data_IF_589528900859
#
_entry.id   IF_589528900859
#
_cell.length_a   1.000
_cell.length_b   1.000
_cell.length_c   1.000
_cell.angle_alpha   90.00
_cell.angle_beta   90.00
_cell.angle_gamma   90.00
#
_symmetry.space_group_name_H-M   'P 1'
#
loop_
_entity.id
_entity.type
_entity.pdbx_description
1 polymer ?
#
# COMPACT_ATOMS: atom_id res chain seq x y z
N UNK A 1 -11.23 -1.80 -21.83
CA UNK A 1 -10.32 -1.78 -21.37
C UNK A 1 -10.93 -1.70 -19.89
N UNK A 2 -10.21 -2.40 -18.78
CA UNK A 2 -10.51 -1.72 -17.04
C UNK A 2 -9.73 -0.78 -16.62
N UNK A 3 -9.92 0.49 -16.61
CA UNK A 3 -9.52 1.75 -15.74
C UNK A 3 -8.42 1.44 -14.76
N UNK A 4 -7.32 1.71 -15.44
CA UNK A 4 -6.10 1.77 -14.30
C UNK A 4 -5.98 2.55 -13.31
N UNK A 5 -6.25 1.91 -12.22
CA UNK A 5 -6.14 3.10 -10.91
C UNK A 5 -5.11 2.91 -10.37
N UNK A 6 -4.03 4.56 -10.25
CA UNK A 6 -2.53 4.79 -10.08
C UNK A 6 -2.94 5.41 -8.69
N UNK A 7 -1.94 4.88 -7.34
CA UNK A 7 -1.84 5.88 -6.03
C UNK A 7 -0.47 6.24 -5.95
N UNK A 8 -0.24 7.12 -5.39
CA UNK A 8 0.87 7.56 -4.49
C UNK A 8 1.22 7.35 -2.81
N UNK A 9 2.43 6.04 -2.27
CA UNK A 9 2.88 6.10 -1.72
C UNK A 9 3.68 7.41 -0.93
N UNK A 10 3.53 7.90 0.05
CA UNK A 10 4.06 8.77 -0.03
C UNK A 10 5.29 8.49 2.18
N UNK A 11 5.93 9.21 2.03
CA UNK A 11 6.18 9.18 4.09
C UNK A 11 7.34 7.94 3.50
N UNK A 12 7.99 7.77 3.02
CA UNK A 12 9.00 6.39 2.57
C UNK A 12 10.10 7.15 3.55
N UNK A 13 10.76 8.01 3.46
CA UNK A 13 11.13 8.25 4.10
C UNK A 13 11.73 8.34 5.24
N UNK A 14 10.33 8.24 6.44
CA UNK A 14 10.02 8.43 7.79
C UNK A 14 10.46 6.15 7.98
N UNK A 15 10.82 5.51 6.70
CA UNK A 15 10.75 3.83 6.67
C UNK A 15 12.23 3.75 6.41
N UNK A 16 12.27 2.96 4.88
CA UNK A 16 13.41 2.64 4.41
C UNK A 16 14.04 2.94 3.30
N UNK A 17 12.92 4.36 3.14
CA UNK A 17 13.68 5.14 1.62
C UNK A 17 13.22 4.45 0.46
N UNK A 18 13.72 5.26 -0.45
CA UNK A 18 13.26 4.31 -2.40
C UNK A 18 13.60 3.52 -2.20
N UNK A 19 14.96 3.30 -1.68
CA UNK A 19 15.70 1.98 -1.96
C UNK A 19 15.46 0.53 -1.83
N UNK A 20 14.53 0.51 -0.76
CA UNK A 20 13.25 -0.72 -0.61
C UNK A 20 12.22 -1.19 -1.70
N UNK A 21 12.01 -0.23 -2.50
CA UNK A 21 11.14 -0.41 -3.87
C UNK A 21 12.21 -1.15 -4.76
N UNK A 22 11.32 -2.08 -5.66
CA UNK A 22 11.58 -2.71 -7.12
C UNK A 22 10.65 -2.39 -7.56
N UNK A 23 10.93 -1.77 -9.14
CA UNK A 23 9.67 -2.18 -9.90
C UNK A 23 9.33 -2.91 -10.01
N UNK A 24 7.49 -3.64 -10.57
CA UNK A 24 6.85 -4.44 -10.97
C UNK A 24 6.69 -5.15 -9.37
N UNK A 25 7.21 -4.85 -8.24
CA UNK A 25 6.97 -5.14 -6.80
C UNK A 25 5.64 -5.71 -6.46
N UNK A 26 4.79 -6.38 -5.30
CA UNK A 26 3.97 -6.49 -5.00
C UNK A 26 3.69 -5.82 -3.91
N UNK A 27 3.06 -4.76 -3.69
CA UNK A 27 2.89 -4.12 -2.01
C UNK A 27 1.32 -4.40 -1.63
N UNK A 28 1.36 -4.25 -0.39
CA UNK A 28 0.11 -4.59 0.20
C UNK A 28 -0.44 -3.13 0.83
N UNK A 29 -1.66 -2.75 0.43
CA UNK A 29 -2.44 -1.64 1.44
C UNK A 29 -3.42 -2.32 1.82
N UNK A 30 -3.67 -1.36 3.13
CA UNK A 30 -4.39 -1.67 4.34
C UNK A 30 -5.02 -0.82 5.07
N UNK A 31 -6.02 -0.22 5.41
CA UNK A 31 -6.66 0.84 5.79
C UNK A 31 -6.36 1.01 7.38
N UNK A 32 -6.16 1.74 8.01
CA UNK A 32 -5.48 1.54 9.62
C UNK A 32 -6.44 3.10 10.22
N UNK A 33 -7.59 2.30 10.08
CA UNK A 33 -8.53 3.89 11.23
C UNK A 33 -8.97 4.03 12.30
N UNK A 34 -7.96 3.00 13.26
CA UNK A 34 -7.20 3.60 14.28
C UNK A 34 -6.37 4.53 13.95
N UNK A 35 -5.66 5.29 13.26
CA UNK A 35 -4.08 5.94 13.01
C UNK A 35 -5.05 7.21 13.16
N UNK A 36 -4.06 7.76 14.33
CA UNK A 36 -4.25 9.11 15.06
C UNK A 36 -4.40 10.95 14.36
N UNK A 37 -3.98 10.12 13.23
CA UNK A 37 -4.61 11.41 12.35
C UNK A 37 -5.19 11.65 11.31
N UNK A 38 -4.93 10.96 10.68
CA UNK A 38 -5.94 10.67 9.33
C UNK A 38 -6.84 9.01 9.50
N UNK A 39 -8.54 9.22 9.92
CA UNK A 39 -9.49 7.87 9.70
C UNK A 39 -9.53 7.05 8.47
N UNK A 40 -8.89 7.93 7.15
CA UNK A 40 -9.04 7.19 5.85
C UNK A 40 -7.18 6.94 5.83
N UNK A 41 -6.56 6.84 6.60
CA UNK A 41 -5.62 6.06 6.06
C UNK A 41 -5.27 4.90 5.75
N UNK A 42 -4.45 4.58 4.70
CA UNK A 42 -4.24 3.28 3.89
C UNK A 42 -2.77 3.06 3.88
N UNK A 43 -2.23 2.34 4.48
CA UNK A 43 -0.91 2.00 4.88
C UNK A 43 -0.53 0.97 3.58
N UNK A 44 0.83 1.34 3.32
CA UNK A 44 1.40 0.46 2.57
C UNK A 44 3.11 -0.58 2.92
N UNK A 45 2.88 -1.67 2.79
CA UNK A 45 3.76 -2.63 3.36
C UNK A 45 4.34 -3.44 2.36
N UNK A 46 5.21 -3.50 2.35
CA UNK A 46 6.13 -4.52 2.01
C UNK A 46 6.71 -5.94 2.46
N UNK A 47 6.12 -7.54 2.11
CA UNK A 47 6.28 -8.38 2.81
C UNK A 47 7.43 -9.06 2.17
N UNK A 48 8.70 -9.46 3.33
CA UNK A 48 8.22 -9.54 4.79
C UNK A 48 8.46 -8.24 5.67
N UNK A 49 8.81 -7.06 4.94
CA UNK A 49 9.77 -5.95 5.43
C UNK A 49 8.96 -5.31 6.19
N UNK A 50 7.41 -4.88 5.92
CA UNK A 50 6.48 -4.18 7.09
C UNK A 50 5.99 -3.21 6.32
N UNK A 51 6.16 -2.03 7.25
CA UNK A 51 5.30 -0.71 6.93
C UNK A 51 6.75 0.00 6.23
N UNK A 52 6.23 0.86 5.10
CA UNK A 52 7.27 1.54 4.04
C UNK A 52 6.49 2.71 4.10
N UNK A 53 5.24 3.03 4.17
CA UNK A 53 4.71 4.42 3.90
C UNK A 53 3.35 4.58 3.55
N UNK A 54 2.12 5.42 3.46
CA UNK A 54 1.05 5.65 3.21
C UNK A 54 0.48 5.98 1.93
N UNK A 55 -0.79 5.23 1.80
CA UNK A 55 -1.38 6.47 0.42
C UNK A 55 -1.71 7.53 0.45
N UNK A 56 -1.04 8.92 -0.29
CA UNK A 56 -1.21 10.32 -0.45
C UNK A 56 -2.75 10.75 -0.30
N UNK A 57 -3.19 11.49 0.60
CA UNK A 57 -4.47 11.59 0.79
C UNK A 57 -4.36 13.42 0.77
N UNK A 58 -3.30 14.06 0.61
CA UNK A 58 -3.52 15.36 0.60
C UNK A 58 -3.32 16.29 -0.89
N UNK A 59 -4.07 17.14 -1.38
CA UNK A 59 -3.83 17.45 -2.85
C UNK A 59 -2.08 18.17 -2.98
N UNK A 60 -1.33 18.13 -2.15
CA UNK A 60 -0.03 19.07 -2.53
C UNK A 60 1.05 16.96 -2.46
N UNK A 61 -0.06 16.52 -2.03
CA UNK A 61 1.04 15.04 -2.28
C UNK A 61 0.91 13.76 -3.23
N UNK A 62 -0.68 14.29 -4.03
CA UNK A 62 -1.32 13.21 -4.35
C UNK A 62 -0.91 13.75 -5.67
N UNK A 63 -0.06 13.38 -6.38
CA UNK A 63 0.25 13.52 -7.99
C UNK A 63 -0.84 13.45 -8.99
N UNK A 64 -0.56 14.56 -10.36
CA UNK A 64 -1.93 14.26 -11.18
C UNK A 64 -1.61 13.08 -11.70
N UNK A 65 -3.13 12.35 -11.70
CA UNK A 65 -2.99 11.00 -12.51
C UNK A 65 -2.88 9.86 -11.56
N UNK A 66 -2.89 10.54 -10.40
CA UNK A 66 -3.15 9.45 -9.28
C UNK A 66 -4.40 9.28 -8.08
N UNK A 67 -5.24 8.72 -7.66
CA UNK A 67 -6.49 8.97 -6.56
C UNK A 67 -5.59 9.22 -5.26
N UNK A 68 -6.05 9.82 -4.36
CA UNK A 68 -6.32 9.90 -2.91
C UNK A 68 -6.82 8.84 -2.35
N UNK A 69 -6.15 8.55 -0.96
CA UNK A 69 -6.38 7.47 -0.17
C UNK A 69 -8.24 7.57 0.28
N UNK A 70 -8.84 8.46 0.44
CA UNK A 70 -10.17 8.84 0.67
C UNK A 70 -10.69 8.76 -0.38
N UNK A 71 -10.81 8.55 -2.32
CA UNK A 71 -10.46 8.55 -3.11
C UNK A 71 -10.91 6.64 -3.33
N UNK A 72 -10.16 6.09 -3.32
CA UNK A 72 -9.96 4.59 -2.89
C UNK A 72 -10.56 3.98 -1.69
N UNK A 73 -10.80 4.56 -0.58
CA UNK A 73 -10.97 3.86 0.49
C UNK A 73 -12.51 2.61 0.35
N UNK A 74 -13.08 2.90 -0.24
CA UNK A 74 -14.24 2.26 -0.55
C UNK A 74 -14.38 1.36 -1.78
N UNK A 75 -13.25 1.67 -2.23
CA UNK A 75 -13.22 0.43 -3.28
C UNK A 75 -13.00 -0.92 -2.74
N UNK A 76 -12.63 -0.89 -1.77
CA UNK A 76 -12.51 -2.52 -1.44
C UNK A 76 -12.22 -2.21 0.23
N UNK A 77 -12.76 -4.19 0.75
CA UNK A 77 -12.70 -3.97 2.46
C UNK A 77 -11.49 -3.29 3.46
N UNK A 78 -10.73 -4.72 3.35
CA UNK A 78 -9.76 -4.17 4.47
C UNK A 78 -8.24 -4.03 3.95
N UNK A 79 -8.19 -4.90 2.60
CA UNK A 79 -6.90 -4.66 1.80
C UNK A 79 -6.91 -5.00 0.30
N UNK A 80 -5.84 -4.32 0.00
CA UNK A 80 -5.71 -4.43 -1.35
C UNK A 80 -4.19 -4.74 -2.06
N UNK A 81 -3.71 -5.35 -3.13
CA UNK A 81 -3.04 -5.46 -3.74
C UNK A 81 -2.44 -4.63 -4.50
N UNK A 82 -0.96 -3.67 -4.71
CA UNK A 82 -0.74 -2.44 -5.76
C UNK A 82 0.66 -3.40 -5.99
N UNK A 83 1.17 -2.96 -7.87
CA UNK A 83 2.31 -2.95 -7.85
C UNK A 83 2.76 -1.45 -8.39
N UNK A 84 4.37 -1.65 -7.68
CA UNK A 84 5.43 -0.79 -7.92
C UNK A 84 5.37 -0.50 -9.55
N UNK A 85 5.27 0.76 -10.20
CA UNK A 85 5.49 1.21 -11.77
C UNK A 85 5.94 2.51 -11.61
N UNK A 86 6.46 3.28 -10.73
CA UNK A 86 7.24 4.46 -10.35
C UNK A 86 8.30 4.56 -9.17
N UNK A 87 9.05 4.57 -8.83
CA UNK A 87 9.86 4.88 -7.99
C UNK A 87 10.75 6.03 -7.88
N UNK A 88 10.17 7.33 -7.89
CA UNK A 88 10.55 8.53 -7.17
C UNK A 88 11.96 8.89 -5.84
N UNK A 89 11.95 10.01 -5.74
CA UNK A 89 13.13 10.29 -4.57
C UNK A 89 12.06 9.80 -3.36
N UNK A 90 10.89 10.38 -3.45
CA UNK A 90 9.89 10.88 -1.88
C UNK A 90 9.21 10.21 -2.09
N UNK A 91 8.54 9.25 -3.29
CA UNK A 91 6.64 8.70 -3.61
C UNK A 91 7.25 7.80 -4.20
N UNK A 92 6.45 6.84 -4.35
CA UNK A 92 6.10 5.35 -5.29
C UNK A 92 4.90 5.17 -6.01
N UNK A 93 4.92 5.46 -7.24
CA UNK A 93 3.76 5.27 -7.60
C UNK A 93 2.97 3.46 -7.48
N UNK A 94 1.96 3.17 -7.41
CA UNK A 94 1.47 2.33 -7.31
C UNK A 94 0.64 1.89 -8.41
N UNK A 95 0.39 0.58 -8.89
CA UNK A 95 -1.17 0.60 -9.55
C UNK A 95 -1.78 -0.61 -8.50
N UNK A 96 -3.12 -0.70 -8.76
CA UNK A 96 -3.98 -1.39 -7.89
C UNK A 96 -4.30 -2.33 -8.52
N UNK A 97 -4.12 -3.98 -7.83
CA UNK A 97 -4.69 -4.87 -8.83
C UNK A 97 -5.96 -5.75 -7.63
N UNK A 98 -7.11 -5.04 -7.88
CA UNK A 98 -7.89 -6.13 -7.34
C UNK A 98 -8.23 -7.25 -7.10
N UNK A 99 -7.80 -8.03 -8.52
CA UNK A 99 -8.03 -8.82 -8.62
C UNK A 99 -7.39 -10.51 -8.07
N UNK A 100 -6.08 -9.47 -7.30
CA UNK A 100 -5.56 -10.48 -6.88
C UNK A 100 -5.55 -10.24 -4.92
N UNK A 101 -6.90 -10.53 -4.69
CA UNK A 101 -7.20 -11.25 -3.60
C UNK A 101 -6.57 -12.00 -2.38
N UNK A 102 -6.72 -13.55 -3.01
CA UNK A 102 -6.25 -14.41 -3.14
C UNK A 102 -4.60 -14.88 -2.34
N UNK A 103 -3.82 -13.73 -3.30
CA UNK A 103 -2.34 -13.77 -2.90
C UNK A 103 -2.19 -13.05 -1.47
N UNK A 104 -3.07 -11.81 -1.46
CA UNK A 104 -2.85 -11.49 -0.01
C UNK A 104 -3.50 -11.96 1.12
N UNK A 105 -4.40 -12.39 0.91
CA UNK A 105 -5.20 -13.57 1.75
C UNK A 105 -3.71 -14.37 2.38
N UNK A 106 -3.31 -15.40 1.50
CA UNK A 106 -2.63 -16.67 1.85
C UNK A 106 -1.12 -15.48 2.56
N UNK A 107 -1.17 -14.58 2.29
CA UNK A 107 0.60 -13.99 2.91
C UNK A 107 -0.38 -13.40 4.26
N UNK A 108 -1.69 -12.80 4.58
CA UNK A 108 -1.65 -12.18 5.65
C UNK A 108 -1.99 -13.80 6.36
N UNK A 109 -1.97 -14.80 6.16
CA UNK A 109 -2.40 -16.24 7.35
C UNK A 109 -0.90 -16.32 6.99
N UNK A 110 0.17 -16.38 6.34
CA UNK A 110 1.58 -16.66 6.88
C UNK A 110 2.00 -15.88 7.86
N UNK A 111 2.00 -15.06 7.88
CA UNK A 111 2.48 -13.74 9.10
C UNK A 111 1.38 -14.13 10.36
N UNK A 112 0.35 -14.39 10.26
CA UNK A 112 -0.24 -14.70 11.49
C UNK A 112 -0.27 -16.26 11.98
N UNK A 113 0.64 -17.44 11.23
CA UNK A 113 1.16 -17.97 11.28
C UNK A 113 2.74 -18.27 11.93
N UNK A 114 3.39 -17.05 12.05
CA UNK A 114 4.43 -17.07 12.78
C UNK A 114 4.74 -16.54 14.06
N UNK A 115 3.05 -16.55 14.73
CA UNK A 115 2.55 -16.64 15.80
C UNK A 115 2.93 -17.58 16.53
N UNK A 116 2.65 -18.81 15.96
CA UNK A 116 2.42 -20.14 16.31
C UNK A 116 3.45 -20.79 16.63
N UNK A 117 4.66 -20.33 17.77
CA UNK A 117 5.40 -21.33 18.42
C UNK A 117 4.63 -22.40 18.85
N UNK A 118 4.58 -23.34 18.25
CA UNK A 118 4.58 -25.17 18.89
C UNK A 118 5.75 -25.18 20.25
N UNK A 119 5.37 -25.84 20.67
CA UNK A 119 6.24 -26.23 22.48
C UNK A 119 6.84 -26.76 21.77
#
# INVERSE_FOLDING_TARGET
MEEKVYIAVTGIHHYFGPQVFQLNQIIVLTKEPDNPHDAEAIRADILPIGKVGYVANSPYTVPRGCRSAGRIYDMFEQSIAGVVRFILKDTVIVELLPDMKEIVMIKILEEDDSVIKFP
#
